data_IF_459042871748
#
_entry.id   IF_459042871748
#
_cell.length_a   1.000
_cell.length_b   1.000
_cell.length_c   1.000
_cell.angle_alpha   90.00
_cell.angle_beta   90.00
_cell.angle_gamma   90.00
#
_symmetry.space_group_name_H-M   'P 1'
#
loop_
_entity.id
_entity.type
_entity.pdbx_description
1 polymer ?
#
# COMPACT_ATOMS: atom_id res chain seq x y z
N UNK A 1 54.73 5.48 8.25
CA UNK A 1 53.97 4.11 8.21
C UNK A 1 52.37 5.11 7.85
N UNK A 2 51.88 4.69 6.47
CA UNK A 2 50.49 5.52 6.44
C UNK A 2 49.56 4.82 6.94
N UNK A 3 48.60 4.44 8.11
CA UNK A 3 47.21 3.30 7.83
C UNK A 3 46.14 3.94 7.35
N UNK A 4 46.10 3.21 6.40
CA UNK A 4 44.95 3.43 4.98
C UNK A 4 43.59 3.00 6.21
N UNK A 5 42.79 3.98 5.74
CA UNK A 5 41.54 3.34 6.88
C UNK A 5 40.84 3.46 5.95
N UNK A 6 40.36 1.77 5.38
CA UNK A 6 39.95 1.20 4.33
C UNK A 6 38.47 1.89 4.29
N UNK A 7 37.89 2.03 2.80
CA UNK A 7 36.43 3.10 2.95
C UNK A 7 35.25 1.76 3.52
N UNK A 8 34.51 2.07 4.42
CA UNK A 8 33.58 1.11 4.81
C UNK A 8 32.77 1.09 3.56
N UNK A 9 32.61 -0.58 3.04
CA UNK A 9 32.19 -0.69 1.93
C UNK A 9 30.59 -1.07 2.12
N UNK A 10 29.88 0.19 1.89
CA UNK A 10 28.21 -0.31 2.37
C UNK A 10 27.58 -1.48 1.45
N UNK A 11 27.45 -2.35 2.53
CA UNK A 11 26.72 -3.43 1.74
C UNK A 11 25.09 -3.27 1.24
N UNK A 12 24.88 -3.24 -0.19
CA UNK A 12 23.67 -3.09 -0.65
C UNK A 12 23.00 -3.83 -0.03
N UNK A 13 21.50 -2.82 0.69
CA UNK A 13 20.62 -3.52 1.22
C UNK A 13 19.38 -3.95 -0.10
N UNK A 14 18.81 -4.91 0.50
CA UNK A 14 17.96 -5.56 -0.18
C UNK A 14 16.66 -4.59 -0.65
N UNK A 15 16.89 -5.01 -1.84
CA UNK A 15 15.43 -4.23 -2.68
C UNK A 15 14.38 -4.67 -2.31
N UNK A 16 13.13 -3.26 -2.36
CA UNK A 16 11.57 -4.53 -2.50
C UNK A 16 10.98 -3.46 -3.06
N UNK A 17 10.05 -3.87 -4.37
CA UNK A 17 8.95 -3.20 -5.03
C UNK A 17 8.02 -3.14 -4.27
N UNK A 18 7.38 -1.73 -4.40
CA UNK A 18 5.93 -1.51 -4.25
C UNK A 18 5.52 -1.93 -5.12
N UNK A 19 4.12 -3.31 -4.91
CA UNK A 19 3.50 -3.32 -6.09
C UNK A 19 2.02 -2.45 -6.35
N UNK A 20 2.25 -1.16 -6.92
CA UNK A 20 1.46 -0.33 -7.31
C UNK A 20 1.62 0.64 -8.20
N UNK A 21 0.90 1.25 -8.85
CA UNK A 21 1.14 2.05 -9.48
C UNK A 21 -0.05 3.13 -9.32
N UNK A 22 -0.38 3.22 -8.10
CA UNK A 22 -1.41 4.65 -7.67
C UNK A 22 -0.17 5.06 -6.87
N UNK A 23 -0.11 6.46 -7.49
CA UNK A 23 0.59 7.28 -6.83
C UNK A 23 0.35 7.65 -5.68
N UNK A 24 -0.80 8.02 -4.76
CA UNK A 24 -0.71 8.64 -3.71
C UNK A 24 -0.74 7.09 -2.53
N UNK A 25 -0.81 5.60 -3.17
CA UNK A 25 -0.10 4.96 -2.32
C UNK A 25 0.98 4.54 -1.82
N UNK A 26 1.85 4.75 -3.39
CA UNK A 26 3.10 5.05 -3.18
C UNK A 26 3.87 6.21 -2.09
N UNK A 27 3.27 7.36 -2.35
CA UNK A 27 3.52 8.47 -1.73
C UNK A 27 3.48 8.01 0.42
N UNK A 28 1.77 7.14 0.39
CA UNK A 28 1.95 6.81 1.57
C UNK A 28 2.70 5.82 2.09
N UNK A 29 2.64 4.65 1.54
CA UNK A 29 3.99 3.95 1.75
C UNK A 29 4.91 3.94 1.93
N UNK A 30 5.96 5.16 1.08
CA UNK A 30 7.02 5.45 0.80
C UNK A 30 7.35 6.16 2.56
N UNK A 31 6.93 7.02 2.94
CA UNK A 31 6.62 7.47 4.24
C UNK A 31 6.55 6.58 5.35
N UNK A 32 5.85 5.81 5.39
CA UNK A 32 5.24 4.74 6.05
C UNK A 32 6.93 3.84 6.28
N UNK A 33 7.07 3.28 5.35
CA UNK A 33 8.16 2.56 4.94
C UNK A 33 9.23 2.88 5.38
N UNK A 34 9.97 4.09 5.19
CA UNK A 34 11.03 5.15 5.30
C UNK A 34 12.18 4.54 6.43
N UNK A 35 12.33 3.61 7.12
CA UNK A 35 13.11 3.11 8.50
C UNK A 35 13.94 1.40 8.02
N UNK A 36 12.98 1.09 7.13
CA UNK A 36 13.26 -0.34 7.30
C UNK A 36 14.51 -0.70 6.57
N UNK A 37 15.24 -1.95 7.63
CA UNK A 37 16.74 -2.16 6.45
C UNK A 37 16.80 -2.63 5.32
N UNK A 38 15.98 -1.90 4.22
CA UNK A 38 15.73 -2.00 2.80
C UNK A 38 15.50 -1.21 1.67
N UNK A 39 15.88 -1.37 0.43
CA UNK A 39 15.26 0.04 -0.35
C UNK A 39 14.30 -0.59 -1.17
N UNK A 40 13.19 0.58 -1.19
CA UNK A 40 11.90 0.53 -1.40
C UNK A 40 11.80 1.02 -2.97
N UNK A 41 11.68 0.35 -3.81
CA UNK A 41 11.36 0.54 -5.32
C UNK A 41 10.08 0.63 -5.82
N UNK A 42 9.83 1.83 -6.92
CA UNK A 42 8.58 2.04 -7.40
C UNK A 42 8.49 1.09 -9.30
N UNK A 43 7.01 0.75 -9.56
CA UNK A 43 7.19 0.16 -10.74
C UNK A 43 7.95 1.02 -11.68
N UNK A 44 7.98 2.34 -12.27
CA UNK A 44 8.98 3.02 -12.88
C UNK A 44 9.76 2.95 -12.59
N UNK A 45 10.83 2.20 -11.68
CA UNK A 45 12.23 2.08 -11.80
C UNK A 45 12.48 0.92 -12.23
N UNK A 46 11.94 -0.40 -12.41
CA UNK A 46 12.09 -0.91 -12.92
C UNK A 46 10.84 -1.59 -14.00
N UNK A 47 10.78 -0.61 -14.93
CA UNK A 47 10.04 -0.68 -16.41
C UNK A 47 8.51 -1.31 -16.22
N UNK A 48 8.41 -0.81 -14.94
CA UNK A 48 7.00 -1.51 -14.83
C UNK A 48 5.54 -0.83 -15.11
N UNK A 49 5.87 0.94 -15.57
CA UNK A 49 4.74 1.67 -14.99
C UNK A 49 3.53 1.70 -15.31
N UNK A 50 3.37 0.93 -16.82
CA UNK A 50 1.71 0.80 -17.06
C UNK A 50 1.74 -1.07 -16.93
N UNK A 51 2.07 -1.89 -15.82
CA UNK A 51 1.71 -2.99 -15.70
C UNK A 51 1.09 -2.97 -14.52
N UNK A 52 -0.40 -3.21 -14.47
CA UNK A 52 -1.74 -3.67 -13.71
C UNK A 52 -1.51 -5.01 -13.06
N UNK A 53 -2.71 -5.70 -12.02
CA UNK A 53 -2.88 -7.06 -12.25
C UNK A 53 -4.34 -7.17 -11.98
N UNK A 54 -5.39 -7.74 -12.77
CA UNK A 54 -6.26 -7.87 -12.68
C UNK A 54 -7.00 -8.74 -11.34
N UNK A 55 -7.55 -8.07 -10.03
CA UNK A 55 -7.60 -8.20 -8.82
C UNK A 55 -8.97 -9.50 -9.44
N UNK A 56 -9.05 -10.25 -9.18
CA UNK A 56 -10.10 -11.55 -9.30
C UNK A 56 -10.56 -12.02 -8.06
N UNK A 57 -9.46 -11.77 -6.89
CA UNK A 57 -9.50 -12.33 -5.90
C UNK A 57 -10.83 -11.86 -5.37
N UNK A 58 -11.93 -12.76 -4.10
CA UNK A 58 -13.09 -12.61 -2.85
C UNK A 58 -12.79 -11.75 -1.61
N UNK A 59 -11.63 -11.76 -1.38
CA UNK A 59 -11.14 -10.61 -0.39
C UNK A 59 -9.56 -9.61 -0.65
N UNK A 60 -9.63 -9.10 0.14
CA UNK A 60 -8.69 -8.10 0.16
C UNK A 60 -7.45 -8.86 0.48
N UNK A 61 -7.09 -9.84 1.08
CA UNK A 61 -6.36 -10.78 1.19
C UNK A 61 -5.66 -11.57 0.10
N UNK A 62 -6.58 -11.58 -0.52
CA UNK A 62 -6.33 -12.96 -1.85
C UNK A 62 -5.86 -12.02 -2.89
N UNK A 63 -6.38 -10.47 -3.39
CA UNK A 63 -5.63 -9.37 -4.27
C UNK A 63 -4.38 -8.78 -3.55
N UNK A 64 -4.56 -8.93 -2.29
CA UNK A 64 -3.07 -8.16 -2.10
C UNK A 64 -2.34 -9.64 -2.39
N UNK A 65 -2.41 -10.58 -1.93
CA UNK A 65 -1.41 -11.96 -2.37
C UNK A 65 -1.18 -12.07 -4.03
N UNK A 66 -1.86 -11.88 -4.46
CA UNK A 66 -2.02 -12.41 -6.29
C UNK A 66 -0.95 -10.85 -6.81
N UNK A 67 -1.47 -9.75 -6.10
CA UNK A 67 -0.52 -8.43 -6.72
C UNK A 67 1.07 -8.70 -6.59
N UNK A 68 1.01 -8.84 -4.93
CA UNK A 68 2.51 -8.86 -4.73
C UNK A 68 3.37 -10.35 -5.39
N UNK A 69 2.61 -11.38 -5.66
CA UNK A 69 3.07 -12.55 -6.32
C UNK A 69 3.38 -12.40 -8.00
N UNK A 70 2.55 -11.46 -8.23
CA UNK A 70 2.36 -10.94 -9.91
C UNK A 70 3.44 -10.00 -9.99
N UNK A 71 3.58 -9.13 -9.53
CA UNK A 71 4.94 -8.20 -9.45
C UNK A 71 6.20 -8.65 -9.36
N UNK A 72 6.43 -9.58 -7.71
CA UNK A 72 7.33 -10.38 -7.65
C UNK A 72 7.73 -10.75 -8.68
N UNK A 73 7.29 -11.78 -9.64
CA UNK A 73 7.01 -12.66 -10.57
C UNK A 73 7.89 -11.79 -11.68
N UNK A 74 7.03 -10.77 -12.34
CA UNK A 74 7.22 -10.21 -13.25
C UNK A 74 8.86 -9.13 -13.45
N UNK A 75 9.01 -8.84 -12.08
CA UNK A 75 10.41 -7.71 -11.97
C UNK A 75 11.33 -8.66 -11.53
N UNK A 76 11.46 -9.89 -11.34
CA UNK A 76 12.20 -10.69 -10.53
C UNK A 76 12.98 -10.54 -9.43
N UNK A 77 11.81 -9.80 -8.34
CA UNK A 77 12.72 -9.30 -7.07
C UNK A 77 11.46 -8.98 -6.13
N UNK A 78 11.32 -9.16 -4.95
CA UNK A 78 10.68 -9.26 -4.02
C UNK A 78 9.61 -8.09 -4.12
N UNK A 79 8.32 -8.18 -3.59
CA UNK A 79 6.75 -7.43 -4.00
C UNK A 79 6.11 -7.10 -2.86
N UNK A 80 6.13 -5.54 -2.20
CA UNK A 80 5.13 -5.34 -0.99
C UNK A 80 4.04 -4.58 -2.11
N UNK A 81 2.59 -5.64 -1.92
CA UNK A 81 1.69 -5.03 -2.67
C UNK A 81 0.67 -4.52 -1.35
N UNK A 82 -0.29 -3.50 -1.81
CA UNK A 82 -1.18 -3.44 -0.66
C UNK A 82 -2.55 -3.54 -1.78
N UNK A 83 -3.58 -4.20 -0.81
CA UNK A 83 -4.98 -3.76 -1.35
C UNK A 83 -6.08 -3.49 -0.29
N UNK A 84 -7.15 -2.49 -0.92
CA UNK A 84 -7.31 -1.89 0.28
C UNK A 84 -8.99 -1.28 0.06
N UNK A 85 -9.82 -1.26 0.87
CA UNK A 85 -11.29 -1.15 0.31
C UNK A 85 -12.06 -0.42 1.50
N UNK A 86 -13.01 0.40 1.58
CA UNK A 86 -14.12 0.70 2.32
C UNK A 86 -15.25 -0.37 2.74
N UNK A 87 -15.45 -0.62 3.66
CA UNK A 87 -17.05 -1.00 4.19
C UNK A 87 -17.59 -0.34 4.97
N UNK A 88 -18.97 -0.59 4.21
CA UNK A 88 -20.13 0.19 4.92
C UNK A 88 -20.92 -0.67 5.61
N UNK A 89 -20.99 -0.89 6.82
CA UNK A 89 -22.24 -1.58 7.83
C UNK A 89 -23.81 -1.79 7.00
N UNK A 90 -24.29 -0.53 6.48
CA UNK A 90 -25.73 -0.34 5.95
C UNK A 90 -25.97 -0.89 4.68
N UNK A 91 -24.61 -0.98 4.30
CA UNK A 91 -24.58 -1.55 2.83
C UNK A 91 -24.09 -3.33 2.40
N UNK A 92 -24.05 -3.76 3.60
CA UNK A 92 -23.91 -5.29 3.90
C UNK A 92 -22.21 -5.34 3.42
N UNK A 93 -21.38 -4.27 3.75
CA UNK A 93 -20.07 -3.89 3.98
C UNK A 93 -19.65 -3.84 2.27
N UNK A 94 -20.38 -3.64 1.53
CA UNK A 94 -20.07 -2.70 0.60
C UNK A 94 -19.83 -1.16 0.40
N UNK A 95 -18.66 -1.24 -0.58
CA UNK A 95 -18.25 -1.33 -1.60
C UNK A 95 -16.52 -2.60 -1.36
N UNK A 96 -16.12 -2.73 -0.25
CA UNK A 96 -15.59 -3.97 -0.04
C UNK A 96 -14.24 -3.42 -1.02
N UNK A 97 -14.15 -5.09 -1.49
CA UNK A 97 -12.77 -5.29 -2.57
C UNK A 97 -13.29 -4.50 -4.01
N UNK A 98 -14.17 -4.63 -4.26
CA UNK A 98 -14.79 -3.48 -5.52
C UNK A 98 -14.13 -2.22 -5.16
N UNK A 99 -13.92 -1.58 -3.93
CA UNK A 99 -13.77 -0.09 -3.83
C UNK A 99 -13.72 1.35 -5.11
N UNK A 100 -12.32 0.33 -5.40
CA UNK A 100 -11.88 1.21 -7.01
C UNK A 100 -12.94 1.46 -8.05
N UNK A 101 -13.69 0.31 -8.13
CA UNK A 101 -14.52 -0.16 -9.15
C UNK A 101 -15.98 -0.02 -9.00
N UNK A 102 -16.25 0.73 -8.21
CA UNK A 102 -17.78 0.33 -7.15
C UNK A 102 -18.53 1.08 -8.13
N UNK A 103 -18.73 2.68 -8.69
CA UNK A 103 -19.39 3.04 -9.36
C UNK A 103 -18.99 3.12 -11.43
N UNK A 104 -17.57 2.14 -11.50
CA UNK A 104 -17.81 1.62 -12.77
C UNK A 104 -16.41 1.80 -13.32
N UNK A 105 -15.15 1.23 -13.93
CA UNK A 105 -14.30 1.17 -14.60
C UNK A 105 -13.37 2.47 -14.40
N UNK A 106 -14.61 3.49 -15.24
CA UNK A 106 -13.62 4.95 -15.38
C UNK A 106 -14.45 6.07 -14.39
N UNK A 107 -14.70 5.40 -13.50
CA UNK A 107 -15.54 5.84 -12.81
C UNK A 107 -14.09 7.02 -11.71
N UNK A 108 -14.77 8.05 -10.99
CA UNK A 108 -13.69 9.45 -10.61
C UNK A 108 -13.80 9.39 -9.06
N UNK A 109 -13.04 9.96 -8.36
CA UNK A 109 -13.31 9.46 -7.00
C UNK A 109 -14.65 10.15 -6.51
N UNK A 110 -14.92 11.54 -7.06
CA UNK A 110 -15.84 12.02 -6.79
C UNK A 110 -17.83 11.13 -7.09
N UNK A 111 -17.54 10.45 -8.39
CA UNK A 111 -18.58 9.48 -8.94
C UNK A 111 -18.72 8.33 -7.83
N UNK A 112 -17.57 7.73 -6.95
CA UNK A 112 -17.52 6.60 -6.54
C UNK A 112 -18.35 7.28 -4.25
N UNK A 113 -17.51 8.81 -4.25
CA UNK A 113 -18.24 9.35 -2.91
C UNK A 113 -19.88 9.34 -3.50
N UNK A 114 -20.09 10.51 -4.47
CA UNK A 114 -21.54 10.35 -4.32
C UNK A 114 -22.62 9.29 -4.56
N UNK A 115 -21.79 7.72 -5.33
CA UNK A 115 -22.67 7.04 -5.06
C UNK A 115 -23.07 6.29 -3.77
N UNK A 116 -22.26 6.21 -3.00
CA UNK A 116 -21.82 6.41 -1.71
C UNK A 116 -23.19 6.94 -0.89
N UNK A 117 -22.58 8.34 -1.16
CA UNK A 117 -24.10 9.54 0.01
C UNK A 117 -25.23 8.74 -0.33
N UNK A 118 -25.55 8.25 -1.62
CA UNK A 118 -27.20 8.52 -2.44
C UNK A 118 -27.23 7.26 -2.19
N UNK A 119 -26.65 5.85 -1.69
CA UNK A 119 -27.26 4.84 -1.44
C UNK A 119 -27.40 4.82 -0.05
N UNK A 120 -26.77 5.67 0.92
CA UNK A 120 -27.39 6.12 2.13
C UNK A 120 -28.45 7.04 2.41
N UNK A 121 -28.82 7.10 1.59
CA UNK A 121 -29.95 8.53 1.56
C UNK A 121 -30.98 7.73 2.48
N UNK A 122 -31.65 7.81 3.25
CA UNK A 122 -32.41 7.63 4.03
C UNK A 122 -32.01 7.13 5.14
N UNK A 123 -30.64 6.58 5.44
CA UNK A 123 -29.97 5.65 6.77
C UNK A 123 -29.83 7.21 7.38
N UNK A 124 -30.08 6.64 8.98
CA UNK A 124 -29.97 7.12 10.27
C UNK A 124 -28.03 7.82 10.07
N UNK A 125 -28.00 8.49 10.34
CA UNK A 125 -26.40 9.40 10.61
C UNK A 125 -25.68 8.38 11.94
N UNK A 126 -26.53 7.99 12.89
CA UNK A 126 -25.97 6.82 13.80
C UNK A 126 -25.60 5.43 13.18
N UNK A 127 -26.29 4.98 12.19
CA UNK A 127 -26.31 4.03 11.75
C UNK A 127 -25.08 3.87 10.32
N UNK A 128 -24.65 4.86 10.15
CA UNK A 128 -23.62 4.93 8.86
C UNK A 128 -22.21 4.42 9.10
N UNK A 129 -21.99 3.64 10.05
CA UNK A 129 -20.67 2.42 10.39
C UNK A 129 -19.87 2.16 8.79
N UNK A 130 -18.29 2.57 9.38
CA UNK A 130 -17.84 2.39 8.37
C UNK A 130 -16.29 1.80 8.85
N UNK A 131 -15.78 1.02 8.28
CA UNK A 131 -14.39 0.74 8.10
C UNK A 131 -13.48 1.33 6.88
N UNK A 132 -12.14 1.78 6.96
CA UNK A 132 -11.46 1.56 5.81
C UNK A 132 -10.69 -0.04 6.11
N UNK A 133 -10.20 -0.90 5.30
CA UNK A 133 -9.48 -1.52 5.66
C UNK A 133 -8.02 -1.76 4.42
N UNK A 134 -6.90 -2.05 4.98
CA UNK A 134 -5.64 -2.69 4.42
C UNK A 134 -5.04 -4.08 4.35
N UNK A 135 -4.98 -4.94 3.30
CA UNK A 135 -3.75 -5.84 3.38
C UNK A 135 -2.65 -5.86 3.15
N UNK A 136 -2.09 -6.01 3.42
CA UNK A 136 -0.38 -5.60 2.65
C UNK A 136 0.44 -7.32 2.24
N UNK A 137 0.57 -7.73 1.75
CA UNK A 137 1.58 -9.37 1.58
C UNK A 137 2.81 -8.61 0.61
N UNK A 138 3.76 -9.26 1.31
CA UNK A 138 4.92 -9.59 1.15
C UNK A 138 5.70 -10.96 0.53
N UNK A 139 5.91 -10.92 -0.96
CA UNK A 139 6.37 -11.81 -1.86
C UNK A 139 7.00 -11.76 -2.21
N UNK A 140 8.15 -13.12 -2.65
CA UNK A 140 9.19 -13.54 -3.44
C UNK A 140 8.48 -13.55 -4.72
N UNK A 141 9.43 -14.03 -6.03
CA UNK A 141 8.77 -14.40 -7.03
C UNK A 141 8.29 -16.27 -6.77
N UNK A 142 8.63 -16.67 -5.79
CA UNK A 142 8.78 -18.03 -5.41
C UNK A 142 7.58 -18.49 -4.32
N UNK A 143 7.24 -17.51 -3.31
CA UNK A 143 6.48 -17.87 -2.09
C UNK A 143 6.35 -16.49 -1.73
N UNK A 144 4.92 -16.79 -0.87
CA UNK A 144 4.29 -15.69 0.18
C UNK A 144 5.09 -15.60 1.22
N UNK A 145 5.69 -14.46 1.62
CA UNK A 145 6.28 -14.29 2.65
C UNK A 145 5.67 -14.21 3.82
N UNK A 146 4.92 -13.07 3.78
CA UNK A 146 4.28 -12.81 4.91
C UNK A 146 3.32 -11.76 4.46
N UNK A 147 1.97 -11.57 5.45
CA UNK A 147 1.00 -10.46 5.64
C UNK A 147 0.69 -9.39 6.38
N UNK A 148 0.43 -8.24 6.27
CA UNK A 148 -0.03 -7.24 7.44
C UNK A 148 -1.61 -6.79 7.21
N UNK A 149 -2.10 -6.47 7.97
CA UNK A 149 -3.66 -5.83 7.85
C UNK A 149 -4.12 -4.94 8.69
N UNK A 150 -4.29 -3.83 8.45
CA UNK A 150 -4.79 -2.79 9.23
C UNK A 150 -6.24 -2.11 9.27
N UNK A 151 -6.98 -1.63 9.99
CA UNK A 151 -8.43 -1.47 9.58
C UNK A 151 -8.45 0.49 10.78
N UNK A 152 -9.20 1.07 10.38
CA UNK A 152 -9.57 2.32 10.83
C UNK A 152 -10.98 2.36 10.47
N UNK A 153 -12.23 2.53 12.10
CA UNK A 153 -13.48 2.29 12.12
C UNK A 153 -13.54 4.17 12.08
N UNK A 154 -14.68 4.25 11.53
CA UNK A 154 -15.52 5.68 11.51
C UNK A 154 -16.66 5.44 11.14
N UNK A 155 -17.41 6.46 10.44
CA UNK A 155 -18.42 7.08 9.80
C UNK A 155 -18.52 7.59 8.15
N UNK A 156 -19.46 7.26 7.58
CA UNK A 156 -20.02 8.14 6.27
C UNK A 156 -20.67 9.29 6.87
N UNK A 157 -19.98 10.26 6.14
CA UNK A 157 -20.94 11.72 6.61
C UNK A 157 -21.94 11.93 5.29
N UNK A 158 -22.48 13.36 5.35
CA UNK A 158 -23.63 13.46 4.75
C UNK A 158 -23.60 14.04 3.15
N UNK A 159 -22.07 14.51 3.35
CA UNK A 159 -21.57 15.14 2.66
C UNK A 159 -20.14 15.35 2.44
N UNK A 160 -19.17 15.46 1.07
CA UNK A 160 -17.49 15.75 1.49
C UNK A 160 -17.32 16.41 1.88
N UNK A 161 -16.04 16.31 3.00
CA UNK A 161 -15.10 17.86 3.39
C UNK A 161 -13.69 17.44 3.16
N UNK A 162 -12.94 18.31 3.26
CA UNK A 162 -11.44 17.76 2.92
C UNK A 162 -10.67 17.55 1.10
N UNK A 163 -9.48 18.35 1.21
CA UNK A 163 -8.66 17.91 0.09
C UNK A 163 -8.00 17.56 0.30
N UNK A 164 -7.54 16.79 0.98
CA UNK A 164 -6.22 15.82 1.24
C UNK A 164 -6.84 14.73 0.48
N UNK A 165 -6.22 13.34 0.54
CA UNK A 165 -6.11 12.41 0.39
C UNK A 165 -6.58 11.77 -0.52
N UNK A 166 -7.23 10.46 -0.98
CA UNK A 166 -7.50 10.03 -2.29
C UNK A 166 -9.04 9.23 -1.97
N UNK A 167 -9.86 9.28 -2.69
CA UNK A 167 -10.95 7.87 -2.93
C UNK A 167 -11.99 8.43 -1.95
N UNK A 168 -12.55 8.02 -1.06
CA UNK A 168 -13.51 8.27 0.17
C UNK A 168 -13.11 9.20 1.34
N UNK A 169 -11.83 8.74 1.34
CA UNK A 169 -11.38 10.21 2.42
C UNK A 169 -12.21 11.00 2.77
N UNK A 170 -12.87 12.18 1.70
CA UNK A 170 -13.81 12.99 1.48
C UNK A 170 -15.42 13.06 2.53
N UNK A 171 -15.87 11.60 2.93
CA UNK A 171 -16.51 11.33 3.43
C UNK A 171 -16.40 10.21 4.95
N UNK A 172 -14.86 10.25 4.88
CA UNK A 172 -15.11 9.14 6.00
C UNK A 172 -14.50 10.08 7.26
N UNK A 173 -15.53 9.91 8.06
CA UNK A 173 -15.45 10.61 9.84
C UNK A 173 -15.12 9.49 10.88
N UNK A 174 -13.09 10.02 11.00
CA UNK A 174 -12.63 9.32 12.03
C UNK A 174 -13.02 9.34 13.09
N UNK A 175 -13.20 8.20 13.82
CA UNK A 175 -13.94 7.08 15.05
C UNK A 175 -15.52 8.12 14.89
N UNK A 176 -16.06 7.95 14.11
CA UNK A 176 -17.76 8.66 13.82
C UNK A 176 -17.50 10.01 13.74
N UNK A 177 -16.85 11.11 14.04
CA UNK A 177 -16.51 12.33 14.30
C UNK A 177 -16.02 13.20 13.06
N UNK A 178 -16.19 14.51 12.91
CA UNK A 178 -15.06 15.08 12.70
C UNK A 178 -13.89 15.24 13.04
N UNK A 179 -12.58 15.41 12.52
CA UNK A 179 -12.32 15.80 10.86
C UNK A 179 -13.13 14.38 10.14
N UNK A 180 -13.36 14.88 8.87
CA UNK A 180 -12.90 13.56 7.76
C UNK A 180 -11.43 13.01 7.62
N UNK A 181 -10.95 12.33 7.24
CA UNK A 181 -10.13 11.68 6.35
C UNK A 181 -9.13 12.65 5.61
N UNK A 182 -10.41 13.50 4.52
CA UNK A 182 -9.65 14.41 3.86
C UNK A 182 -8.92 15.90 4.54
N UNK A 183 -10.06 16.06 5.57
CA UNK A 183 -9.52 17.23 6.53
C UNK A 183 -8.35 17.10 7.25
N UNK A 184 -7.71 16.01 7.35
CA UNK A 184 -6.28 15.66 8.01
C UNK A 184 -5.15 15.49 6.93
N UNK A 185 -3.85 16.46 7.39
CA UNK A 185 -2.97 16.48 6.90
C UNK A 185 -2.12 15.10 6.88
N UNK A 186 -1.10 14.99 5.68
CA UNK A 186 -0.81 13.63 5.55
C UNK A 186 -0.34 13.20 6.49
N UNK A 187 0.92 13.50 7.87
CA UNK A 187 1.56 13.40 8.95
C UNK A 187 -0.11 13.32 9.87
N UNK A 188 -0.97 13.72 9.93
CA UNK A 188 -1.88 13.48 10.88
C UNK A 188 -2.86 11.71 10.34
N UNK A 189 -2.89 11.94 9.21
CA UNK A 189 -3.81 10.77 8.42
C UNK A 189 -2.54 9.45 8.70
N UNK A 190 -1.22 9.80 8.42
CA UNK A 190 -0.25 8.30 8.75
C UNK A 190 -0.47 7.95 10.15
N UNK A 191 -0.41 8.81 10.97
CA UNK A 191 -0.29 8.61 11.96
C UNK A 191 -1.43 7.51 13.04
N UNK A 192 -3.13 7.84 12.12
CA UNK A 192 -3.70 6.54 12.60
C UNK A 192 -4.65 5.99 11.45
N UNK A 193 -4.40 5.92 9.82
CA UNK A 193 -4.95 5.38 9.33
C UNK A 193 -4.98 3.66 8.69
N UNK A 194 -5.55 2.66 8.36
CA UNK A 194 -5.74 1.67 8.02
C UNK A 194 -4.49 1.42 7.42
N UNK A 195 -4.02 2.42 6.72
CA UNK A 195 -2.58 1.72 6.02
C UNK A 195 -1.49 1.78 6.59
N UNK A 196 -1.18 2.53 7.60
CA UNK A 196 -0.24 2.60 8.80
C UNK A 196 -0.15 1.39 9.80
N UNK A 197 -0.89 1.09 10.16
CA UNK A 197 -1.45 0.11 11.02
C UNK A 197 -1.41 -0.82 10.02
N UNK A 198 -1.84 -1.42 8.91
CA UNK A 198 -1.16 -2.78 8.09
C UNK A 198 0.47 -2.52 8.12
N UNK A 199 1.29 -1.43 8.22
CA UNK A 199 2.68 -1.61 7.87
C UNK A 199 3.35 -1.60 9.02
N UNK A 200 2.38 -1.11 10.47
CA UNK A 200 2.98 -1.86 11.45
C UNK A 200 2.80 -3.58 11.94
N UNK A 201 1.81 -3.78 11.42
CA UNK A 201 1.62 -5.39 11.45
C UNK A 201 2.51 -6.14 10.44
N UNK A 202 3.05 -5.55 9.03
CA UNK A 202 3.91 -6.37 8.11
C UNK A 202 5.37 -6.07 8.60
N UNK A 203 6.08 -4.71 9.40
CA UNK A 203 7.21 -4.72 9.47
C UNK A 203 8.05 -5.99 10.18
N UNK A 204 7.41 -6.49 11.20
CA UNK A 204 7.85 -7.91 12.21
C UNK A 204 8.85 -9.06 10.73
N UNK A 205 7.39 -9.05 9.74
CA UNK A 205 7.63 -10.46 8.32
C UNK A 205 8.78 -9.92 7.77
N UNK A 206 8.80 -8.25 7.58
CA UNK A 206 9.63 -7.77 6.66
C UNK A 206 11.33 -7.54 7.53
N UNK A 207 11.23 -7.09 8.53
CA UNK A 207 12.20 -7.26 9.11
C UNK A 207 13.25 -8.77 9.61
N UNK A 208 12.17 -9.79 9.35
CA UNK A 208 12.67 -11.09 9.50
C UNK A 208 13.04 -11.43 8.34
N UNK A 209 12.31 -11.36 7.13
CA UNK A 209 12.81 -11.79 5.46
C UNK A 209 14.21 -10.64 5.61
N UNK A 210 14.22 -9.67 6.17
CA UNK A 210 15.89 -8.84 5.67
C UNK A 210 16.52 -9.61 6.50
N UNK A 211 16.27 -9.51 7.57
CA UNK A 211 17.59 -10.28 8.23
C UNK A 211 18.55 -12.04 7.29
N UNK A 212 17.17 -12.68 6.93
CA UNK A 212 17.54 -13.58 6.73
C UNK A 212 18.41 -13.82 4.93
N UNK A 213 18.26 -12.46 3.94
CA UNK A 213 19.28 -11.54 3.21
C UNK A 213 20.93 -12.07 2.87
N UNK A 214 21.74 -12.55 2.37
CA UNK A 214 22.75 -12.80 2.20
C UNK A 214 22.71 -11.20 1.79
N UNK A 215 24.21 -10.42 2.89
CA UNK A 215 24.63 -9.52 2.31
C UNK A 215 24.83 -9.29 0.80
N UNK A 216 24.40 -8.36 0.35
CA UNK A 216 24.80 -8.38 -1.58
C UNK A 216 25.85 -7.75 -2.34
N UNK A 217 26.74 -8.84 -2.25
CA UNK A 217 28.05 -8.67 -2.61
C UNK A 217 27.64 -7.93 -4.00
N UNK A 218 28.22 -6.85 -4.39
CA UNK A 218 28.35 -5.79 -5.78
C UNK A 218 29.05 -6.63 -6.75
N UNK A 219 28.22 -6.79 -8.05
CA UNK A 219 28.63 -7.17 -9.08
C UNK A 219 29.97 -6.53 -9.27
N UNK A 220 30.92 -7.38 -8.59
CA UNK A 220 32.30 -6.87 -9.56
C UNK A 220 32.25 -6.86 -10.87
N UNK A 221 32.46 -5.42 -11.77
CA UNK A 221 32.16 -5.32 -13.20
C UNK A 221 33.99 -5.62 -13.56
N UNK A 222 34.37 -6.78 -13.53
CA UNK A 222 35.60 -6.76 -13.70
C UNK A 222 35.21 -7.62 -15.44
N UNK A 223 35.13 -6.44 -16.56
CA UNK A 223 35.55 -7.03 -17.65
C UNK A 223 36.99 -7.15 -17.59
N UNK A 224 37.32 -8.02 -18.16
CA UNK A 224 38.53 -8.44 -18.28
C UNK A 224 39.14 -8.07 -19.56
N UNK A 225 39.58 -6.65 -19.65
CA UNK A 225 39.99 -6.63 -21.06
C UNK A 225 41.55 -7.39 -21.09
N UNK A 226 41.36 -8.71 -22.22
CA UNK A 226 42.57 -9.04 -22.79
C UNK A 226 42.68 -8.39 -23.81
N UNK A 227 43.41 -7.69 -24.36
CA UNK A 227 44.43 -7.24 -25.35
C UNK A 227 45.09 -8.17 -25.67
N UNK A 228 45.54 -8.41 -27.10
CA UNK A 228 46.36 -9.37 -28.12
C UNK A 228 46.58 -8.58 -29.53
#
# INVERSE_FOLDING_TARGET
>A
MGVTISSEEECPVPRVLIATTNAHKIEELGALLGQVGCEFVVPGDVGLDDFDVDETGSTLLENAILKAVTFARKAGMPALADDSGLEVDALGGEPGVRSKRYAGPDATDADRVNLIVSKLAGVANGARTARFRTVLALATPDEVIGTGTGSVEGRIGLEPFGAHGFGYDPIFLVGGHRPTMAELTPDEKNAISHRSRAVQAILPVLDAWVATQPPTVAADGSEASQGG
#
